data_IF_179423528948
#
_entry.id   IF_179423528948
#
_cell.length_a   1.000
_cell.length_b   1.000
_cell.length_c   1.000
_cell.angle_alpha   90.00
_cell.angle_beta   90.00
_cell.angle_gamma   90.00
#
_symmetry.space_group_name_H-M   'P 1'
#
loop_
_entity.id
_entity.type
_entity.pdbx_description
1 polymer ?
#
# COMPACT_ATOMS: atom_id res chain seq x y z
N UNK A 1 24.09 -6.40 0.44
CA UNK A 1 22.97 -6.17 -0.39
C UNK A 1 23.01 -4.31 -0.71
N UNK A 2 22.67 -3.74 -1.68
CA UNK A 2 23.08 -2.19 -2.35
C UNK A 2 21.54 -1.62 -2.16
N UNK A 3 22.07 -0.30 -2.01
CA UNK A 3 20.81 0.40 -1.42
C UNK A 3 19.62 0.04 -2.87
N UNK A 4 20.72 -0.09 -4.06
CA UNK A 4 19.37 -0.12 -5.21
C UNK A 4 18.24 -1.46 -4.67
N UNK A 5 19.33 -2.87 -4.43
CA UNK A 5 18.36 -3.89 -3.75
C UNK A 5 17.69 -3.63 -2.85
N UNK A 6 17.85 -2.60 -1.95
CA UNK A 6 16.63 -2.67 -0.91
C UNK A 6 15.42 -1.88 -1.23
N UNK A 7 15.84 -1.15 -2.42
CA UNK A 7 14.66 -0.15 -2.32
C UNK A 7 13.47 -0.94 -3.41
N UNK A 8 14.28 -1.93 -4.57
CA UNK A 8 13.34 -2.73 -4.76
C UNK A 8 12.59 -3.85 -4.37
N UNK A 9 13.30 -4.27 -3.34
CA UNK A 9 12.85 -5.55 -2.08
C UNK A 9 11.21 -4.74 -1.42
N UNK A 10 11.79 -3.37 -1.27
CA UNK A 10 10.84 -2.39 -0.38
C UNK A 10 9.49 -2.32 -1.49
N UNK A 11 9.95 -1.79 -2.70
CA UNK A 11 8.75 -1.31 -3.36
C UNK A 11 8.11 -2.26 -4.14
N UNK A 12 8.67 -3.79 -3.93
CA UNK A 12 8.09 -4.90 -4.59
C UNK A 12 6.76 -5.80 -3.16
N UNK A 13 7.13 -5.25 -1.91
CA UNK A 13 7.16 -5.24 -0.94
C UNK A 13 5.38 -4.49 -0.86
N UNK A 14 5.45 -3.44 -0.88
CA UNK A 14 4.55 -2.29 -0.61
C UNK A 14 3.69 -2.78 -1.96
N UNK A 15 3.84 -3.22 -3.28
CA UNK A 15 3.11 -3.43 -4.05
C UNK A 15 2.37 -4.75 -3.85
N UNK A 16 3.04 -5.97 -3.06
CA UNK A 16 2.38 -6.77 -3.37
C UNK A 16 1.47 -7.03 -1.31
N UNK A 17 1.56 -6.30 -0.30
CA UNK A 17 1.06 -5.78 0.76
C UNK A 17 -0.53 -4.78 -0.19
N UNK A 18 -0.48 -4.05 -0.75
CA UNK A 18 -0.75 -3.05 -1.80
C UNK A 18 -2.09 -3.59 -2.31
N UNK A 19 -2.07 -5.01 -2.98
CA UNK A 19 -2.61 -5.91 -3.56
C UNK A 19 -3.36 -7.07 -2.74
N UNK A 20 -2.50 -7.52 -1.52
CA UNK A 20 -2.99 -8.26 -0.58
C UNK A 20 -4.46 -7.90 0.22
N UNK A 21 -4.17 -6.27 0.56
CA UNK A 21 -4.37 -5.40 1.68
C UNK A 21 -6.28 -5.41 1.55
N UNK A 22 -6.94 -5.34 0.02
CA UNK A 22 -7.82 -5.89 -0.44
C UNK A 22 -8.96 -6.65 -0.13
N UNK A 23 -8.62 -7.69 -0.63
CA UNK A 23 -9.10 -9.16 -0.03
C UNK A 23 -8.99 -9.43 1.72
N UNK A 24 -7.98 -8.68 2.12
CA UNK A 24 -7.95 -8.72 3.85
C UNK A 24 -8.88 -7.96 4.30
N UNK A 25 -8.82 -6.47 3.80
CA UNK A 25 -10.34 -6.09 4.33
C UNK A 25 -11.33 -6.27 3.76
N UNK A 26 -11.61 -6.94 2.89
CA UNK A 26 -12.93 -7.38 2.40
C UNK A 26 -13.46 -8.33 3.41
N UNK A 27 -12.52 -9.26 3.36
CA UNK A 27 -12.54 -10.52 4.45
C UNK A 27 -13.10 -10.45 5.80
N UNK A 28 -12.36 -8.85 6.47
CA UNK A 28 -12.50 -9.00 7.62
C UNK A 28 -13.79 -7.99 7.76
N UNK A 29 -14.04 -7.32 6.98
CA UNK A 29 -15.08 -6.25 7.03
C UNK A 29 -16.55 -6.73 5.94
N UNK A 30 -16.49 -7.62 5.44
CA UNK A 30 -18.04 -8.05 4.54
C UNK A 30 -19.31 -8.68 4.70
N UNK A 31 -19.44 -7.13 5.98
CA UNK A 31 -20.48 -7.36 6.35
C UNK A 31 -21.56 -6.47 5.96
N UNK A 32 -23.23 -6.26 5.99
CA UNK A 32 -24.16 -5.54 5.48
C UNK A 32 -23.93 -3.94 5.96
N UNK A 33 -23.20 -3.77 7.01
CA UNK A 33 -23.08 -2.46 7.83
C UNK A 33 -21.66 -1.78 7.63
N UNK A 34 -20.64 -2.52 7.12
CA UNK A 34 -19.21 -1.99 7.39
C UNK A 34 -18.72 -2.55 5.74
N UNK A 35 -19.07 -2.76 4.69
CA UNK A 35 -18.78 -2.98 3.35
C UNK A 35 -18.20 -1.60 2.71
N UNK A 36 -18.75 -0.55 3.19
CA UNK A 36 -18.28 0.77 2.73
C UNK A 36 -17.11 1.25 3.37
N UNK A 37 -16.57 0.18 4.81
CA UNK A 37 -15.42 0.37 4.88
C UNK A 37 -14.32 0.13 4.58
N UNK A 38 -13.93 -0.72 3.50
CA UNK A 38 -13.31 -1.84 2.97
C UNK A 38 -12.50 -1.03 2.81
N UNK A 39 -12.48 -0.14 1.05
CA UNK A 39 -11.91 1.24 0.92
C UNK A 39 -11.62 1.89 2.03
N UNK A 40 -12.12 2.68 2.57
CA UNK A 40 -11.34 3.72 3.73
C UNK A 40 -10.19 2.62 4.70
N UNK A 41 -10.76 1.91 5.15
CA UNK A 41 -9.63 0.95 6.13
C UNK A 41 -8.95 0.55 5.40
N UNK A 42 -8.98 -0.23 4.11
CA UNK A 42 -7.52 -0.29 3.44
C UNK A 42 -6.84 0.87 2.74
N UNK A 43 -6.99 2.12 2.91
CA UNK A 43 -6.24 2.99 3.08
C UNK A 43 -5.50 3.74 3.98
N UNK A 44 -6.17 3.55 4.70
CA UNK A 44 -5.44 3.90 5.97
C UNK A 44 -4.17 3.06 6.20
N UNK A 45 -4.90 1.64 6.18
CA UNK A 45 -3.74 0.83 6.89
C UNK A 45 -2.73 0.48 5.86
N UNK A 46 -2.58 1.00 4.57
CA UNK A 46 -1.63 1.13 3.86
C UNK A 46 -0.89 2.46 3.65
N UNK A 47 -1.45 3.38 4.00
CA UNK A 47 -0.60 4.68 4.63
C UNK A 47 0.43 4.32 5.70
N UNK A 48 -0.02 3.84 6.97
CA UNK A 48 0.36 3.20 7.73
C UNK A 48 1.78 2.45 8.09
N UNK A 49 1.13 1.69 7.04
CA UNK A 49 2.16 0.49 6.72
C UNK A 49 3.25 1.18 5.64
N UNK A 50 3.39 2.07 4.84
CA UNK A 50 4.08 2.60 4.13
C UNK A 50 4.98 3.35 4.87
N UNK A 51 4.18 4.42 5.80
CA UNK A 51 4.69 5.32 6.58
C UNK A 51 5.86 4.28 7.48
N UNK A 52 5.81 3.47 7.92
CA UNK A 52 6.60 2.12 9.03
C UNK A 52 7.35 1.61 8.15
N UNK A 53 7.69 1.52 6.77
CA UNK A 53 8.67 1.23 6.00
C UNK A 53 9.32 2.01 5.43
N UNK A 54 8.98 3.42 5.75
CA UNK A 54 9.74 4.58 5.07
C UNK A 54 10.86 4.62 6.09
N UNK A 55 10.23 4.72 7.46
CA UNK A 55 11.01 5.01 8.62
C UNK A 55 12.06 4.11 9.01
N UNK A 56 11.79 2.99 8.98
CA UNK A 56 12.27 1.50 9.14
C UNK A 56 13.69 1.36 7.78
N UNK A 57 13.40 1.43 6.70
CA UNK A 57 14.13 1.52 5.66
C UNK A 57 14.75 3.01 5.38
N UNK A 58 15.47 4.02 5.39
CA UNK A 58 15.85 5.37 5.69
C UNK A 58 15.91 5.29 3.92
N UNK A 59 16.77 4.14 3.40
CA UNK A 59 17.11 4.26 1.80
C UNK A 59 15.98 4.63 0.55
N UNK A 60 14.24 4.51 1.29
CA UNK A 60 13.43 4.99 0.73
C UNK A 60 12.55 6.15 0.43
N UNK A 61 13.32 6.99 1.50
CA UNK A 61 13.27 8.35 1.64
C UNK A 61 15.05 9.64 0.94
N UNK A 62 14.82 10.84 1.20
CA UNK A 62 15.73 11.44 0.63
C UNK A 62 16.80 11.09 1.69
N UNK A 63 17.96 11.49 1.57
CA UNK A 63 19.19 10.98 2.73
C UNK A 63 18.75 12.39 3.62
N UNK A 64 19.11 13.18 3.60
CA UNK A 64 18.92 14.49 4.54
C UNK A 64 17.05 14.74 5.48
N UNK A 65 16.47 13.83 5.03
CA UNK A 65 15.08 14.07 4.88
C UNK A 65 14.66 13.60 7.03
N UNK A 66 14.43 14.46 7.44
CA UNK A 66 13.72 14.41 9.03
C UNK A 66 12.90 13.09 8.82
N UNK A 67 12.71 12.81 10.10
CA UNK A 67 11.75 11.18 10.31
C UNK A 67 10.36 11.88 10.05
N UNK A 68 9.97 12.70 10.20
CA UNK A 68 8.50 13.24 9.94
C UNK A 68 8.18 13.07 8.66
N UNK A 69 9.34 13.60 7.82
CA UNK A 69 8.96 13.73 5.97
C UNK A 69 9.06 12.62 5.78
N UNK A 70 9.70 11.43 6.45
CA UNK A 70 10.14 9.92 5.57
C UNK A 70 8.81 9.29 5.90
N UNK A 71 8.23 9.27 6.88
CA UNK A 71 7.21 9.25 7.24
C UNK A 71 5.74 9.83 6.52
N UNK A 72 5.43 10.95 5.77
CA UNK A 72 4.74 11.45 4.86
C UNK A 72 5.03 10.41 3.63
N UNK A 73 6.36 10.70 3.43
CA UNK A 73 6.81 10.28 1.92
C UNK A 73 6.23 8.48 1.78
N UNK A 74 6.53 8.04 2.92
CA UNK A 74 6.13 6.60 2.69
C UNK A 74 4.57 6.36 2.58
N UNK A 75 4.13 6.84 3.60
CA UNK A 75 2.53 7.14 3.46
C UNK A 75 2.00 7.04 2.01
N UNK A 76 2.60 8.36 1.58
CA UNK A 76 2.16 8.28 -0.13
C UNK A 76 2.20 7.47 -0.57
N UNK A 77 3.87 6.64 -0.65
CA UNK A 77 3.99 5.28 -1.21
C UNK A 77 3.14 3.93 -1.05
N UNK A 78 2.47 4.04 0.25
CA UNK A 78 1.36 3.26 0.75
C UNK A 78 0.10 3.21 0.17
N UNK A 79 -0.42 4.38 0.37
CA UNK A 79 -1.37 4.65 -0.92
C UNK A 79 -1.32 4.58 -2.44
N UNK A 80 -0.13 4.60 -2.96
CA UNK A 80 -0.39 4.44 -4.54
C UNK A 80 -0.43 3.34 -4.71
N UNK A 81 0.61 2.16 -3.53
CA UNK A 81 0.45 0.63 -3.52
C UNK A 81 -0.87 0.31 -3.28
N UNK A 82 -1.63 0.90 -2.80
CA UNK A 82 -2.97 0.24 -1.80
C UNK A 82 -3.93 0.59 -3.25
N UNK A 83 -4.23 1.89 -4.06
CA UNK A 83 -4.45 2.17 -5.20
C UNK A 83 -4.38 1.28 -6.61
N UNK A 84 -3.08 0.91 -6.95
CA UNK A 84 -2.25 -0.37 -7.68
C UNK A 84 -3.23 -1.47 -7.39
N UNK A 85 -3.13 -1.95 -5.87
CA UNK A 85 -4.24 -3.13 -5.47
C UNK A 85 -5.37 -2.91 -5.84
N UNK A 86 -6.64 -2.24 -5.94
CA UNK A 86 -7.30 -1.51 -6.14
C UNK A 86 -7.60 -1.55 -7.61
N UNK A 87 -6.63 -1.55 -8.50
CA UNK A 87 -7.06 -1.02 -9.95
C UNK A 87 -6.75 -2.77 -10.53
N UNK A 88 -5.30 -3.58 -10.12
CA UNK A 88 -5.26 -4.67 -10.30
C UNK A 88 -6.73 -5.94 -9.68
N UNK A 89 -7.18 -5.46 -8.56
CA UNK A 89 -8.54 -6.17 -8.28
C UNK A 89 -9.43 -6.27 -8.70
N UNK A 90 -9.96 -4.61 -9.53
CA UNK A 90 -10.63 -4.60 -10.02
C UNK A 90 -10.52 -5.02 -11.68
N UNK A 91 -9.66 -5.50 -12.02
CA UNK A 91 -9.46 -5.93 -13.45
C UNK A 91 -9.03 -7.14 -13.21
N UNK A 92 -9.01 -7.95 -12.33
CA UNK A 92 -8.82 -9.24 -11.88
C UNK A 92 -10.78 -10.07 -11.34
N UNK A 93 -11.78 -8.83 -11.16
CA UNK A 93 -13.15 -9.09 -11.57
C UNK A 93 -13.84 -8.68 -12.21
N UNK A 94 -13.33 -7.98 -13.19
CA UNK A 94 -13.91 -7.42 -14.41
C UNK A 94 -13.29 -7.93 -15.54
N UNK A 95 -12.33 -8.54 -15.61
CA UNK A 95 -11.41 -8.89 -16.72
C UNK A 95 -10.82 -7.80 -17.82
N UNK A 96 -10.00 -8.06 -19.15
CA UNK A 96 -9.79 -6.79 -19.56
C UNK A 96 -11.24 -6.33 -20.46
N UNK A 97 -12.26 -6.95 -20.92
CA UNK A 97 -13.39 -6.66 -21.76
C UNK A 97 -14.52 -5.66 -20.80
N UNK A 98 -13.96 -5.50 -19.67
CA UNK A 98 -14.89 -4.71 -18.86
C UNK A 98 -16.46 -5.83 -18.93
N UNK A 99 -17.12 -5.34 -18.07
CA UNK A 99 -18.58 -5.74 -17.11
C UNK A 99 -19.76 -5.51 -18.51
#
# INVERSE_FOLDING_TARGET
>A
MTDAVRRVIAGLVLILTGILSLPLAAAVLDGRATENLIIPAQLICMAFFGAGLAIALPSLAPAAAEPKQRALVGAGWGVLAALVGLLVFWLALNGFDGA
#
